data_IF_709644637074
#
_entry.id   IF_709644637074
#
_cell.length_a   1.000
_cell.length_b   1.000
_cell.length_c   1.000
_cell.angle_alpha   90.00
_cell.angle_beta   90.00
_cell.angle_gamma   90.00
#
_symmetry.space_group_name_H-M   'P 1'
#
loop_
_entity.id
_entity.type
_entity.pdbx_description
1 polymer ?
#
# COMPACT_ATOMS: atom_id res chain seq x y z
N UNK A 1 18.72 -13.75 6.88
CA UNK A 1 18.59 -12.32 6.79
C UNK A 1 17.58 -11.96 7.40
N UNK A 2 17.87 -10.52 7.94
CA UNK A 2 16.56 -10.05 8.63
C UNK A 2 16.08 -8.98 8.28
N UNK A 3 14.56 -8.67 8.27
CA UNK A 3 14.08 -7.91 7.71
C UNK A 3 13.98 -6.52 8.51
N UNK A 4 15.20 -5.67 8.04
CA UNK A 4 15.43 -4.75 8.49
C UNK A 4 13.98 -3.38 8.76
N UNK A 5 13.64 -2.86 9.40
CA UNK A 5 12.84 -2.30 9.60
C UNK A 5 13.61 -0.92 10.07
N UNK A 6 14.26 0.18 9.15
CA UNK A 6 14.26 1.16 9.17
C UNK A 6 13.21 2.39 9.31
N UNK A 7 13.46 3.29 10.50
CA UNK A 7 12.39 4.14 10.96
C UNK A 7 11.82 4.98 9.90
N UNK A 8 10.68 4.50 9.68
CA UNK A 8 9.36 4.94 8.76
C UNK A 8 9.30 3.88 8.33
N UNK A 9 8.35 3.25 8.66
CA UNK A 9 7.42 1.91 8.53
C UNK A 9 7.13 1.92 7.01
N UNK A 10 8.25 1.35 6.18
CA UNK A 10 8.66 1.04 5.11
C UNK A 10 9.44 0.17 4.54
N UNK A 11 8.48 -1.12 4.22
CA UNK A 11 9.19 -2.41 4.10
C UNK A 11 9.70 -2.80 2.85
N UNK A 12 11.03 -2.50 2.35
CA UNK A 12 12.12 -2.63 1.30
C UNK A 12 12.03 -3.79 0.33
N UNK A 13 10.58 -4.39 0.06
CA UNK A 13 10.96 -5.59 -0.75
C UNK A 13 11.95 -5.64 -1.82
N UNK A 14 12.90 -6.35 -1.59
CA UNK A 14 14.18 -6.53 -2.79
C UNK A 14 14.61 -5.16 -2.70
N UNK A 15 15.85 -5.16 -3.63
CA UNK A 15 17.41 -4.22 -3.98
C UNK A 15 16.46 -2.88 -4.53
N UNK A 16 17.11 -1.74 -4.06
CA UNK A 16 16.91 -0.42 -4.83
C UNK A 16 17.44 -0.74 -6.00
N UNK A 17 17.32 0.14 -7.06
CA UNK A 17 18.02 0.26 -8.44
C UNK A 17 19.14 0.77 -7.87
N UNK A 18 20.42 0.72 -8.18
CA UNK A 18 21.73 1.90 -8.05
C UNK A 18 21.59 3.08 -8.04
N UNK A 19 21.80 3.82 -7.46
CA UNK A 19 21.78 5.00 -7.02
C UNK A 19 20.71 5.71 -6.56
N UNK A 20 19.44 4.41 -5.72
CA UNK A 20 18.34 4.82 -5.70
C UNK A 20 18.18 4.86 -4.10
N UNK A 21 18.14 5.90 -3.36
CA UNK A 21 17.50 6.09 -2.09
C UNK A 21 16.24 6.33 -1.90
N UNK A 22 14.84 4.98 -2.15
CA UNK A 22 13.71 5.24 -1.74
C UNK A 22 13.13 5.49 -0.96
N UNK A 23 13.97 5.69 0.20
CA UNK A 23 13.49 5.95 1.65
C UNK A 23 13.66 7.60 1.31
N UNK A 24 14.33 8.13 0.71
CA UNK A 24 14.52 9.74 1.39
C UNK A 24 13.05 10.43 0.48
N UNK A 25 12.57 9.64 -0.32
CA UNK A 25 11.92 10.78 -1.18
C UNK A 25 10.41 9.97 -1.21
N UNK A 26 10.36 9.27 -0.04
CA UNK A 26 8.90 8.01 0.36
C UNK A 26 8.42 8.00 -0.36
N UNK A 27 8.48 7.35 -1.78
CA UNK A 27 8.01 7.33 -2.96
C UNK A 27 7.76 5.92 -2.91
N UNK A 28 7.09 4.88 -3.39
CA UNK A 28 6.43 3.55 -2.92
C UNK A 28 7.21 3.57 -5.05
N UNK A 29 6.69 4.00 -5.38
CA UNK A 29 6.76 4.00 -6.76
C UNK A 29 8.51 3.36 -7.18
N UNK A 30 9.65 3.55 -6.35
CA UNK A 30 10.85 3.40 -6.22
C UNK A 30 10.86 1.99 -5.82
N UNK A 31 10.11 1.54 -5.00
CA UNK A 31 10.47 0.44 -4.30
C UNK A 31 9.58 -0.86 -5.30
N UNK A 32 10.76 -2.14 -5.45
CA UNK A 32 10.46 -3.36 -6.05
C UNK A 32 9.07 -3.97 -5.87
N UNK A 33 8.63 -4.27 -4.94
CA UNK A 33 7.18 -3.85 -4.40
C UNK A 33 6.18 -3.15 -3.49
N UNK A 34 5.13 -2.92 -3.52
CA UNK A 34 4.39 -1.75 -3.11
C UNK A 34 2.91 -1.96 -2.99
N UNK A 35 2.35 -2.20 -2.53
CA UNK A 35 0.59 -2.48 -2.24
C UNK A 35 0.20 -1.48 -2.31
N UNK A 36 -1.01 -1.87 -3.65
CA UNK A 36 -2.48 -1.58 -4.07
C UNK A 36 -3.36 -1.95 -3.75
N UNK A 37 -4.30 -0.93 -2.64
CA UNK A 37 -5.09 -0.95 -1.81
C UNK A 37 -6.38 0.58 -2.44
N UNK A 38 -7.57 0.47 -2.50
CA UNK A 38 -8.23 -0.97 -2.06
C UNK A 38 -8.41 -1.81 -4.01
N UNK A 39 -8.20 -0.63 -5.03
CA UNK A 39 -7.91 -1.49 -6.08
C UNK A 39 -6.31 -1.59 -6.65
N UNK A 40 -6.13 -2.28 -7.27
CA UNK A 40 -5.04 -3.01 -8.02
C UNK A 40 -4.68 -2.03 -9.27
N UNK A 41 -5.65 -1.98 -10.44
CA UNK A 41 -5.24 -1.15 -11.97
C UNK A 41 -5.89 0.05 -11.36
N UNK A 42 -6.34 0.31 -13.06
CA UNK A 42 -6.93 1.83 -13.26
C UNK A 42 -8.31 1.79 -13.42
N UNK A 43 -8.95 2.70 -13.09
CA UNK A 43 -10.16 3.06 -13.48
C UNK A 43 -10.76 4.28 -14.01
N UNK A 44 -11.13 3.80 -15.17
CA UNK A 44 -10.76 5.00 -16.68
C UNK A 44 -12.25 6.20 -15.91
N UNK A 45 -11.40 7.23 -16.77
CA UNK A 45 -12.55 8.68 -16.34
C UNK A 45 -12.10 9.01 -14.80
N UNK A 46 -11.89 7.62 -13.81
CA UNK A 46 -11.44 8.26 -12.38
C UNK A 46 -13.39 7.99 -11.73
N UNK A 47 -13.80 7.04 -12.58
CA UNK A 47 -15.32 7.34 -12.33
C UNK A 47 -16.05 5.83 -12.80
N UNK A 48 -16.91 5.17 -11.95
CA UNK A 48 -17.30 4.10 -12.12
C UNK A 48 -19.04 4.26 -11.53
N UNK A 49 -19.73 3.63 -11.84
CA UNK A 49 -21.40 3.34 -11.14
C UNK A 49 -21.14 2.23 -10.18
N UNK A 50 -22.04 2.37 -8.75
CA UNK A 50 -21.89 1.14 -7.61
C UNK A 50 -23.05 1.52 -7.17
N UNK A 51 -23.93 0.46 -7.04
CA UNK A 51 -24.89 0.19 -6.47
C UNK A 51 -26.33 1.79 -6.92
N UNK A 52 -26.08 1.96 -8.17
CA UNK A 52 -26.99 3.02 -8.18
C UNK A 52 -26.58 4.56 -7.98
N UNK A 53 -25.75 4.37 -7.20
CA UNK A 53 -24.69 5.73 -7.14
C UNK A 53 -23.35 5.75 -8.51
N UNK A 54 -23.28 6.66 -8.76
CA UNK A 54 -21.80 7.69 -9.18
C UNK A 54 -21.03 7.79 -8.55
N UNK A 55 -20.09 7.34 -8.58
CA UNK A 55 -18.72 6.97 -7.91
C UNK A 55 -17.72 7.94 -8.67
N UNK A 56 -17.38 8.60 -7.79
CA UNK A 56 -16.09 9.94 -8.23
C UNK A 56 -14.72 9.93 -7.63
N UNK A 57 -13.93 9.65 -8.09
CA UNK A 57 -12.53 9.49 -7.50
C UNK A 57 -11.75 10.81 -7.87
N UNK A 58 -10.34 11.06 -7.39
CA UNK A 58 -9.73 12.62 -8.05
C UNK A 58 -8.88 11.62 -8.42
N UNK A 59 -8.30 12.30 -10.15
CA UNK A 59 -7.52 11.10 -11.26
C UNK A 59 -6.27 11.33 -10.65
N UNK A 60 -5.69 10.35 -10.77
CA UNK A 60 -4.03 10.39 -10.23
C UNK A 60 -3.03 10.36 -10.74
N UNK A 61 -3.47 10.45 -12.67
CA UNK A 61 -2.76 10.19 -13.75
C UNK A 61 -2.87 11.13 -14.64
N UNK A 62 -2.02 11.90 -15.74
CA UNK A 62 -2.25 13.03 -16.69
C UNK A 62 -3.12 12.79 -17.25
N UNK A 63 -3.45 11.41 -18.01
CA UNK A 63 -4.83 10.92 -18.81
C UNK A 63 -6.01 11.14 -17.96
N UNK A 64 -5.73 11.55 -16.57
CA UNK A 64 -7.77 11.38 -16.12
C UNK A 64 -7.85 10.03 -15.48
N UNK A 65 -7.18 9.09 -15.25
CA UNK A 65 -7.19 8.03 -14.29
C UNK A 65 -7.36 8.17 -13.24
N UNK A 66 -7.85 7.12 -12.48
CA UNK A 66 -7.81 6.97 -10.67
C UNK A 66 -6.79 5.24 -10.67
N UNK A 67 -5.58 5.23 -10.59
CA UNK A 67 -4.68 4.63 -10.52
C UNK A 67 -3.91 3.98 -9.10
N UNK A 68 -4.23 2.65 -8.96
CA UNK A 68 -3.77 1.70 -7.98
C UNK A 68 -4.08 2.17 -6.36
N UNK A 69 -5.45 2.72 -6.46
CA UNK A 69 -5.80 3.00 -4.92
C UNK A 69 -5.21 3.99 -4.17
N UNK A 70 -4.83 3.95 -3.39
CA UNK A 70 -4.42 5.44 -2.24
C UNK A 70 -3.76 5.05 -1.18
N UNK A 71 -3.00 3.98 -0.51
CA UNK A 71 -2.70 3.25 0.40
C UNK A 71 -0.96 3.50 -0.04
N UNK A 72 -0.52 3.29 -0.86
CA UNK A 72 1.04 3.13 -1.76
C UNK A 72 1.82 4.25 -1.04
N UNK A 73 1.52 5.45 -0.59
CA UNK A 73 2.26 6.36 -0.13
C UNK A 73 1.96 6.56 0.87
N UNK A 74 1.13 6.12 1.38
CA UNK A 74 0.68 6.42 3.00
C UNK A 74 1.42 5.73 4.33
N UNK A 75 1.75 6.35 5.41
CA UNK A 75 1.98 5.39 5.90
C UNK A 75 0.92 4.07 6.92
N UNK A 76 2.08 3.29 7.38
CA UNK A 76 1.30 1.81 7.91
C UNK A 76 1.86 1.90 9.08
N UNK A 77 0.84 1.76 9.84
CA UNK A 77 2.00 0.78 11.87
C UNK A 77 2.30 -0.21 11.17
N UNK A 78 3.48 -0.46 11.84
CA UNK A 78 4.43 -1.67 11.33
C UNK A 78 4.70 -2.24 13.07
N UNK A 79 4.71 -3.54 13.28
CA UNK A 79 4.88 -4.35 14.73
C UNK A 79 5.69 -5.44 13.77
N UNK A 80 6.93 -5.54 14.64
CA UNK A 80 7.55 -6.68 14.81
C UNK A 80 7.53 -7.74 15.72
N UNK A 81 6.72 -8.77 14.85
CA UNK A 81 5.99 -10.03 15.48
C UNK A 81 6.98 -10.37 16.15
N UNK A 82 7.85 -11.16 15.21
CA UNK A 82 9.60 -11.43 15.72
C UNK A 82 10.40 -11.21 14.37
N UNK A 83 11.52 -11.65 14.61
CA UNK A 83 12.93 -11.56 13.91
C UNK A 83 12.85 -11.95 12.57
N UNK A 84 11.65 -12.58 12.50
CA UNK A 84 11.38 -13.37 11.24
C UNK A 84 9.63 -12.71 10.42
N UNK A 85 8.91 -12.14 11.28
CA UNK A 85 7.69 -11.63 11.22
C UNK A 85 7.29 -10.59 11.41
N UNK A 86 6.88 -9.63 10.61
CA UNK A 86 6.65 -7.87 10.39
C UNK A 86 5.22 -8.31 10.01
N UNK A 87 3.85 -8.04 10.53
CA UNK A 87 2.69 -7.27 10.62
C UNK A 87 2.71 -5.28 10.42
N UNK A 88 1.64 -5.59 9.35
CA UNK A 88 1.42 -3.94 9.04
C UNK A 88 0.13 -3.69 8.82
N UNK A 89 0.02 -2.98 9.49
CA UNK A 89 -1.90 -2.35 9.51
C UNK A 89 -1.83 -1.02 9.06
N UNK A 90 -3.09 -1.03 8.13
CA UNK A 90 -3.91 0.37 7.54
C UNK A 90 -5.22 0.37 7.90
N UNK A 91 -5.05 1.61 8.78
CA UNK A 91 -6.65 2.11 8.57
C UNK A 91 -6.97 3.59 7.66
N UNK A 92 -7.81 3.37 6.74
CA UNK A 92 -8.49 4.45 5.94
C UNK A 92 -8.92 5.61 6.82
N UNK A 93 -9.66 5.50 7.56
CA UNK A 93 -10.09 6.09 8.52
C UNK A 93 -9.64 7.47 8.98
N UNK A 94 -8.15 7.21 9.40
CA UNK A 94 -7.12 7.90 9.73
C UNK A 94 -7.07 9.18 8.85
N UNK A 95 -7.26 9.08 7.46
CA UNK A 95 -6.91 10.00 6.26
C UNK A 95 -8.07 10.23 5.77
N UNK A 96 -8.55 11.85 6.17
CA UNK A 96 -10.07 12.28 5.44
C UNK A 96 -9.78 12.65 4.09
N UNK A 97 -8.43 12.65 3.61
CA UNK A 97 -7.96 13.21 2.28
C UNK A 97 -8.19 11.72 1.38
N UNK A 98 -8.40 10.52 1.84
CA UNK A 98 -8.81 8.97 1.50
C UNK A 98 -9.17 9.37 -0.10
N UNK A 99 -8.88 8.82 -1.03
CA UNK A 99 -9.20 8.82 -2.45
C UNK A 99 -10.34 7.96 -2.76
N UNK A 100 -10.66 7.30 -1.88
CA UNK A 100 -12.17 5.99 -1.56
C UNK A 100 -12.84 6.49 -0.81
N UNK A 101 -14.39 6.48 -1.53
CA UNK A 101 -15.37 6.96 -0.70
C UNK A 101 -15.97 6.12 0.99
N UNK A 102 -15.41 4.74 0.64
CA UNK A 102 -15.61 3.31 1.59
C UNK A 102 -14.62 3.49 2.56
N UNK A 103 -14.80 3.20 3.72
CA UNK A 103 -13.80 2.88 5.02
C UNK A 103 -13.59 1.54 4.89
N UNK A 104 -11.99 1.50 4.59
CA UNK A 104 -11.52 0.21 4.86
C UNK A 104 -10.43 0.03 5.81
N UNK A 105 -10.23 -1.19 6.60
CA UNK A 105 -9.01 -1.72 7.09
C UNK A 105 -8.04 -2.77 6.70
N UNK A 106 -6.76 -2.54 6.30
CA UNK A 106 -5.73 -3.77 5.69
C UNK A 106 -4.89 -4.00 6.54
N UNK A 107 -3.92 -5.72 6.47
CA UNK A 107 -3.54 -5.72 7.39
C UNK A 107 -2.29 -6.89 6.40
N UNK A 108 -0.82 -6.19 6.14
CA UNK A 108 -0.10 -7.04 5.40
C UNK A 108 0.83 -7.87 6.74
N UNK A 109 1.04 -9.08 6.03
CA UNK A 109 2.12 -9.62 6.83
C UNK A 109 3.02 -10.40 5.99
N UNK A 110 4.47 -10.52 6.75
CA UNK A 110 5.35 -10.82 5.86
C UNK A 110 6.19 -11.30 6.93
N UNK A 111 6.14 -12.80 6.20
CA UNK A 111 6.59 -14.28 7.31
C UNK A 111 7.50 -14.43 6.33
N UNK A 112 9.22 -14.76 6.88
CA UNK A 112 10.72 -15.52 6.72
C UNK A 112 10.63 -16.79 7.23
N UNK A 113 10.54 -17.67 6.56
CA UNK A 113 10.95 -19.55 6.70
C UNK A 113 12.02 -19.84 6.25
N UNK A 114 13.21 -20.15 6.27
CA UNK A 114 14.31 -20.76 5.21
C UNK A 114 14.58 -19.76 4.38
N UNK A 115 14.47 -20.24 3.07
CA UNK A 115 15.04 -19.33 1.94
C UNK A 115 13.71 -18.55 1.37
N UNK A 116 12.58 -18.75 1.71
CA UNK A 116 10.91 -18.24 1.36
C UNK A 116 10.52 -17.28 2.42
N UNK A 117 9.32 -16.30 1.28
CA UNK A 117 9.04 -15.17 1.95
C UNK A 117 7.79 -15.14 1.96
N UNK A 118 6.87 -15.59 2.46
CA UNK A 118 4.93 -15.35 2.82
C UNK A 118 4.58 -14.60 2.50
N UNK A 119 3.99 -13.87 2.35
CA UNK A 119 3.43 -12.44 2.10
C UNK A 119 1.92 -12.81 2.46
N UNK A 120 0.80 -12.19 3.15
CA UNK A 120 -0.34 -12.19 2.93
C UNK A 120 -1.33 -10.60 2.86
N UNK A 121 -2.50 -10.77 2.43
CA UNK A 121 -2.61 -9.15 2.54
C UNK A 121 -4.26 -9.38 2.84
N UNK A 122 -5.00 -8.70 3.85
CA UNK A 122 -6.56 -9.01 4.32
C UNK A 122 -6.83 -7.76 3.91
N UNK A 123 -8.23 -7.26 2.95
CA UNK A 123 -8.86 -6.40 3.08
C UNK A 123 -10.04 -6.42 3.56
N UNK A 124 -10.29 -5.71 4.31
CA UNK A 124 -11.78 -5.66 5.41
C UNK A 124 -12.64 -4.32 4.95
N UNK A 125 -14.09 -4.43 4.59
CA UNK A 125 -14.78 -3.47 4.75
C UNK A 125 -14.98 -3.13 6.33
N UNK A 126 -14.80 -1.65 6.18
CA UNK A 126 -14.67 -1.15 7.81
C UNK A 126 -15.97 -0.11 8.01
#
# INVERSE_FOLDING_TARGET
>A
MALGVHGRDRIPAARPAPGHQPYADERSSQCASFTLLPYSNRIRDAHFPFHGQDVRLTPTTKDGLAQHGDVRNRPWQVERVSDAHLRCTFDSRAFPDMNWPWAFTAVTEYLLHGPHLDTSLTLTNA
#
